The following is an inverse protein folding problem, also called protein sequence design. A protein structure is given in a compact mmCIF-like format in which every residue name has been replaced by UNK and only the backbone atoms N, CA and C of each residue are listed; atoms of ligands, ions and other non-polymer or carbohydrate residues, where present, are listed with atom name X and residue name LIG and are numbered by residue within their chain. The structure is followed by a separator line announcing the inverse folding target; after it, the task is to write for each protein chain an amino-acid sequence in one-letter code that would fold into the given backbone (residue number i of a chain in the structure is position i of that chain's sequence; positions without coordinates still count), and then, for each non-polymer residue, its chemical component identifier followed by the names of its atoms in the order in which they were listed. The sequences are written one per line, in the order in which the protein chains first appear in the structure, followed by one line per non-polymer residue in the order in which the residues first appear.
data_IF_540646524478
#
_entry.id   IF_540646524478
#
_cell.length_a   1.000
_cell.length_b   1.000
_cell.length_c   1.000
_cell.angle_alpha   90.00
_cell.angle_beta   90.00
_cell.angle_gamma   90.00
#
_symmetry.space_group_name_H-M   'P 1'
#
loop_
_entity.id
_entity.type
_entity.pdbx_description
1 polymer ?
#
# COMPACT_ATOMS: atom_id res chain seq x y z
N UNK A 1 60.14 -19.20 21.00
CA UNK A 1 59.52 -18.07 21.65
C UNK A 1 59.14 -17.09 20.19
N UNK A 2 60.30 -16.41 20.30
CA UNK A 2 60.40 -15.43 18.63
C UNK A 2 60.18 -16.10 17.85
N UNK A 3 59.99 -16.80 16.93
CA UNK A 3 59.83 -18.03 15.77
C UNK A 3 58.70 -17.93 15.60
N UNK A 4 57.63 -18.10 16.69
CA UNK A 4 56.33 -18.73 16.92
C UNK A 4 55.41 -17.29 16.97
N UNK A 5 55.79 -15.99 17.64
CA UNK A 5 55.15 -14.85 17.24
C UNK A 5 55.46 -14.04 16.04
N UNK A 6 56.74 -14.51 15.34
CA UNK A 6 56.55 -14.34 13.94
C UNK A 6 55.31 -15.02 13.07
N UNK A 7 55.65 -16.51 13.19
CA UNK A 7 54.79 -17.32 12.27
C UNK A 7 53.06 -16.49 12.85
N UNK A 8 52.77 -16.70 13.69
CA UNK A 8 51.56 -16.29 14.25
C UNK A 8 51.52 -14.48 13.74
N UNK A 9 51.91 -13.85 13.21
CA UNK A 9 52.01 -12.60 13.06
C UNK A 9 51.90 -12.26 11.13
N UNK A 10 52.06 -13.45 10.86
CA UNK A 10 52.21 -13.97 9.00
C UNK A 10 51.14 -14.09 8.79
N UNK A 11 50.51 -15.71 9.85
CA UNK A 11 48.62 -16.03 9.78
C UNK A 11 47.80 -15.05 10.13
N UNK A 12 47.91 -13.98 11.54
CA UNK A 12 46.99 -12.93 11.73
C UNK A 12 47.09 -11.82 10.53
N UNK A 13 48.01 -11.75 9.35
CA UNK A 13 47.90 -11.00 8.43
C UNK A 13 46.87 -11.21 6.97
N UNK A 14 47.09 -12.88 6.85
CA UNK A 14 46.66 -13.78 5.93
C UNK A 14 44.90 -13.59 6.66
N UNK A 15 44.76 -13.87 7.48
CA UNK A 15 43.86 -13.93 7.92
C UNK A 15 42.65 -12.33 7.92
N UNK A 16 43.64 -10.93 8.31
CA UNK A 16 43.38 -10.00 7.96
C UNK A 16 42.57 -9.46 6.52
N UNK A 17 43.49 -9.85 5.92
CA UNK A 17 43.90 -9.76 4.37
C UNK A 17 41.52 -10.72 3.72
N UNK A 18 41.61 -12.08 4.32
CA UNK A 18 40.64 -12.53 4.32
C UNK A 18 39.11 -11.81 4.68
N UNK A 19 39.27 -11.01 5.81
CA UNK A 19 38.73 -10.38 6.42
C UNK A 19 38.34 -9.49 5.67
N UNK A 20 39.12 -8.41 4.84
CA UNK A 20 39.23 -7.54 4.50
C UNK A 20 38.61 -7.61 3.21
N UNK A 21 38.82 -8.77 2.29
CA UNK A 21 37.87 -9.59 1.19
C UNK A 21 36.43 -9.70 1.37
N UNK A 22 36.01 -10.32 2.02
CA UNK A 22 34.99 -11.19 2.38
C UNK A 22 34.21 -9.53 2.96
N UNK A 23 34.43 -8.26 3.38
CA UNK A 23 34.05 -7.47 4.21
C UNK A 23 34.04 -6.65 2.29
N UNK A 24 35.04 -6.55 1.54
CA UNK A 24 34.25 -5.95 0.01
C UNK A 24 33.34 -7.09 -0.37
N UNK A 25 33.15 -7.89 -0.43
CA UNK A 25 32.20 -8.71 -0.72
C UNK A 25 30.85 -8.98 -0.43
N UNK A 26 30.60 -8.41 1.00
CA UNK A 26 29.33 -8.26 1.37
C UNK A 26 29.47 -6.86 0.97
N UNK A 27 29.75 -5.67 0.98
CA UNK A 27 29.12 -4.43 0.32
C UNK A 27 28.46 -4.54 -0.75
N UNK A 28 29.53 -5.26 -1.61
CA UNK A 28 28.87 -5.65 -2.80
C UNK A 28 27.51 -6.33 -3.08
N UNK A 29 27.31 -7.26 -2.42
CA UNK A 29 26.54 -8.17 -1.82
C UNK A 29 25.12 -7.20 -1.85
N UNK A 30 25.28 -6.55 -0.48
CA UNK A 30 24.43 -5.48 -0.23
C UNK A 30 24.01 -4.30 -0.96
N UNK A 31 24.72 -3.98 -1.83
CA UNK A 31 24.32 -2.88 -2.95
C UNK A 31 23.75 -3.57 -3.91
N UNK A 32 23.87 -4.69 -4.36
CA UNK A 32 23.16 -5.67 -5.29
C UNK A 32 21.55 -5.86 -4.81
N UNK A 33 21.46 -6.43 -3.76
CA UNK A 33 20.43 -6.53 -3.12
C UNK A 33 19.44 -5.02 -2.72
N UNK A 34 19.63 -4.05 -2.80
CA UNK A 34 19.57 -2.52 -2.88
C UNK A 34 19.15 -2.74 -3.78
N UNK A 35 19.99 -2.43 -5.05
CA UNK A 35 19.25 -2.47 -6.52
C UNK A 35 17.98 -3.29 -6.54
N UNK A 36 17.95 -4.35 -6.23
CA UNK A 36 16.95 -5.71 -6.65
C UNK A 36 15.62 -5.21 -6.17
N UNK A 37 15.78 -4.69 -4.82
CA UNK A 37 15.07 -4.05 -3.59
C UNK A 37 13.84 -3.30 -4.69
N UNK A 38 14.99 -2.00 -5.09
CA UNK A 38 14.13 -1.08 -6.01
C UNK A 38 13.40 -1.08 -7.08
N UNK A 39 14.12 -2.55 -7.91
CA UNK A 39 13.47 -2.88 -8.87
C UNK A 39 12.07 -4.09 -8.92
N UNK A 40 12.27 -4.61 -7.49
CA UNK A 40 11.04 -5.32 -7.15
C UNK A 40 9.87 -4.25 -7.06
N UNK A 41 9.96 -2.98 -6.17
CA UNK A 41 9.36 -2.12 -5.84
C UNK A 41 8.81 -1.19 -7.22
N UNK A 42 9.43 -1.39 -8.09
CA UNK A 42 9.11 -0.70 -9.29
C UNK A 42 8.14 -2.02 -10.04
N UNK A 43 8.34 -3.12 -9.83
CA UNK A 43 7.75 -3.89 -10.35
C UNK A 43 5.94 -4.06 -10.13
N UNK A 44 6.18 -3.72 -8.64
CA UNK A 44 4.45 -3.83 -7.75
C UNK A 44 4.01 -2.70 -8.09
N UNK A 45 4.94 -1.81 -8.70
CA UNK A 45 3.95 -0.48 -8.82
C UNK A 45 3.51 -1.00 -10.03
N UNK A 46 3.88 -1.24 -11.20
CA UNK A 46 3.67 -1.38 -12.69
C UNK A 46 2.49 -2.62 -12.94
N UNK A 47 2.59 -3.77 -11.47
CA UNK A 47 1.95 -4.96 -11.32
C UNK A 47 0.13 -3.72 -10.95
N UNK A 48 0.59 -3.13 -10.08
CA UNK A 48 -0.89 -2.49 -9.45
C UNK A 48 -1.18 -1.47 -10.21
N UNK A 49 -0.62 -1.02 -11.17
CA UNK A 49 -1.46 -0.28 -12.40
C UNK A 49 -2.15 -1.08 -13.15
N UNK A 50 -1.46 -2.76 -13.90
CA UNK A 50 -1.67 -3.17 -14.28
C UNK A 50 -3.47 -3.98 -14.34
N UNK A 51 -3.26 -4.01 -12.42
CA UNK A 51 -4.68 -4.62 -12.30
C UNK A 51 -5.69 -3.62 -11.89
N UNK A 52 -5.34 -2.29 -11.95
CA UNK A 52 -5.90 -0.94 -12.52
C UNK A 52 -6.82 -0.90 -13.10
N UNK A 53 -5.47 -1.00 -14.76
CA UNK A 53 -6.26 -1.37 -16.48
C UNK A 53 -7.27 -2.28 -16.06
N UNK A 54 -6.73 -3.36 -15.70
CA UNK A 54 -7.66 -4.60 -15.75
C UNK A 54 -9.10 -4.37 -15.28
N UNK A 55 -9.11 -3.88 -14.41
CA UNK A 55 -10.27 -3.84 -13.73
C UNK A 55 -11.30 -2.63 -14.53
N UNK A 56 -10.27 -1.61 -14.85
CA UNK A 56 -11.70 -0.53 -15.82
C UNK A 56 -11.89 -1.22 -17.06
N UNK A 57 -10.91 -2.55 -17.71
CA UNK A 57 -11.46 -2.82 -18.72
C UNK A 57 -12.86 -3.70 -18.22
N UNK A 58 -12.96 -4.19 -17.09
CA UNK A 58 -13.71 -5.16 -16.65
C UNK A 58 -15.01 -4.51 -16.30
N UNK A 59 -14.84 -3.33 -15.86
CA UNK A 59 -15.31 -2.05 -15.49
C UNK A 59 -16.62 -1.59 -16.72
N UNK A 60 -15.75 -1.35 -17.65
CA UNK A 60 -16.61 -1.18 -19.13
C UNK A 60 -18.05 -2.81 -19.93
N UNK A 61 -17.30 -4.14 -19.26
CA UNK A 61 -17.97 -5.01 -19.26
C UNK A 61 -19.38 -5.46 -18.51
N UNK A 62 -19.70 -4.41 -17.58
CA UNK A 62 -20.76 -4.00 -17.02
C UNK A 62 -22.30 -5.25 -17.56
N UNK A 63 -22.57 -6.20 -17.41
CA UNK A 63 -23.57 -6.78 -17.90
C UNK A 63 -25.01 -6.06 -17.14
N UNK A 64 -25.27 -5.63 -18.62
CA UNK A 64 -26.71 -5.37 -18.17
C UNK A 64 -28.11 -5.81 -17.36
N UNK A 65 -27.74 -5.18 -16.12
CA UNK A 65 -28.62 -5.80 -14.88
C UNK A 65 -27.97 -5.71 -13.87
N UNK A 66 -26.37 -5.99 -13.41
CA UNK A 66 -26.13 -5.70 -11.58
C UNK A 66 -25.89 -4.64 -11.34
N UNK A 67 -26.92 -3.63 -10.98
CA UNK A 67 -26.11 -2.11 -10.09
C UNK A 67 -25.14 -2.53 -8.77
N UNK A 68 -25.06 -3.33 -8.74
CA UNK A 68 -23.93 -3.60 -7.75
C UNK A 68 -22.71 -3.24 -7.80
N UNK A 69 -22.14 -2.03 -6.43
CA UNK A 69 -21.23 -2.27 -6.27
C UNK A 69 -19.87 -3.29 -6.84
N UNK A 70 -18.85 -3.00 -7.90
CA UNK A 70 -18.09 -4.65 -7.84
C UNK A 70 -16.91 -4.19 -6.44
N UNK A 71 -17.20 -4.53 -4.86
CA UNK A 71 -16.83 -5.00 -4.10
C UNK A 71 -14.97 -4.99 -4.40
N UNK A 72 -14.74 -5.84 -5.04
CA UNK A 72 -13.48 -6.50 -5.68
C UNK A 72 -12.64 -5.09 -6.16
N UNK A 73 -13.63 -3.99 -6.96
CA UNK A 73 -13.07 -3.04 -7.64
C UNK A 73 -12.54 -2.02 -6.89
N UNK A 74 -13.57 -1.76 -5.44
CA UNK A 74 -13.59 -0.95 -4.50
C UNK A 74 -12.22 -1.43 -3.24
N UNK A 75 -12.07 -2.53 -3.43
CA UNK A 75 -10.76 -3.35 -2.57
C UNK A 75 -9.54 -3.05 -3.45
N UNK A 76 -9.45 -3.15 -4.49
CA UNK A 76 -8.50 -2.71 -5.79
C UNK A 76 -8.23 -1.62 -5.76
N UNK A 77 -8.37 -0.61 -6.02
CA UNK A 77 -8.34 0.45 -6.08
C UNK A 77 -7.94 1.54 -4.46
N UNK A 78 -8.41 0.67 -3.73
CA UNK A 78 -8.31 1.03 -2.34
C UNK A 78 -6.88 0.60 -2.24
N UNK A 79 -6.57 -0.69 -2.64
CA UNK A 79 -4.98 -1.11 -2.78
C UNK A 79 -3.91 -0.38 -3.48
N UNK A 80 -4.17 0.20 -4.61
CA UNK A 80 -3.48 0.60 -5.52
C UNK A 80 -3.24 1.96 -4.92
N UNK A 81 -4.18 2.68 -4.52
CA UNK A 81 -4.12 3.97 -3.60
C UNK A 81 -2.73 3.69 -2.76
N UNK A 82 -2.74 2.99 -1.99
CA UNK A 82 -1.80 2.97 -0.96
C UNK A 82 -0.33 2.21 -1.35
N UNK A 83 -0.52 2.19 -2.23
CA UNK A 83 0.80 1.29 -3.53
C UNK A 83 1.15 2.86 -4.00
N UNK A 84 0.69 3.61 -4.17
CA UNK A 84 0.96 5.33 -5.06
C UNK A 84 1.33 5.89 -3.46
N UNK A 85 0.32 5.94 -2.55
CA UNK A 85 0.59 6.87 -1.62
C UNK A 85 2.31 6.48 -0.92
N UNK A 86 2.50 4.99 -1.18
CA UNK A 86 4.27 4.23 -0.78
C UNK A 86 5.19 4.66 -1.82
N UNK A 87 4.94 4.92 -2.64
CA UNK A 87 5.58 5.41 -3.83
C UNK A 87 6.03 6.99 -4.06
N UNK A 88 4.72 8.04 -3.36
CA UNK A 88 5.38 9.06 -3.15
C UNK A 88 6.37 9.51 -2.01
N UNK A 89 6.11 8.64 -0.91
CA UNK A 89 6.72 8.89 0.38
C UNK A 89 8.59 8.62 -0.18
N UNK A 90 8.84 7.76 -0.96
CA UNK A 90 9.87 6.98 -1.54
C UNK A 90 10.49 8.18 -2.35
N UNK A 91 9.53 9.06 -3.34
CA UNK A 91 10.19 10.00 -3.82
C UNK A 91 10.30 9.60 -5.70
N UNK A 92 9.21 8.61 -5.43
CA UNK A 92 9.60 7.86 -7.04
C UNK A 92 8.25 8.19 -7.70
N UNK A 93 7.33 9.11 -7.30
CA UNK A 93 6.24 9.96 -7.45
C UNK A 93 5.74 10.71 -7.04
N UNK A 94 5.29 11.99 -7.62
CA UNK A 94 4.50 12.98 -7.02
C UNK A 94 3.19 12.75 -6.89
N UNK A 95 2.18 13.28 -5.91
CA UNK A 95 1.10 12.68 -6.02
C UNK A 95 0.34 14.54 -5.94
N UNK A 96 -0.45 14.90 -6.45
CA UNK A 96 -0.76 16.00 -6.53
C UNK A 96 -1.79 15.98 -5.14
N UNK A 97 -2.13 17.25 -4.40
CA UNK A 97 -3.10 17.71 -3.28
C UNK A 97 -4.39 17.25 -4.05
N UNK A 98 -4.61 17.70 -5.08
CA UNK A 98 -5.89 17.27 -5.79
C UNK A 98 -5.54 15.78 -5.78
N UNK A 99 -4.68 14.75 -6.10
CA UNK A 99 -5.70 13.73 -6.22
C UNK A 99 -5.27 13.34 -4.24
N UNK A 100 -4.92 13.65 -3.41
CA UNK A 100 -5.63 13.68 -2.24
C UNK A 100 -6.94 14.31 -2.04
N UNK A 101 -8.08 13.57 -2.79
CA UNK A 101 -9.50 13.70 -2.91
C UNK A 101 -9.97 13.36 -1.29
N UNK A 102 -10.82 14.34 -1.32
CA UNK A 102 -12.12 14.26 -0.32
C UNK A 102 -12.45 12.65 -0.23
N UNK A 103 -12.63 12.16 0.88
CA UNK A 103 -13.25 10.60 0.53
C UNK A 103 -14.80 10.65 0.70
N UNK A 104 -15.29 12.12 -0.25
CA UNK A 104 -16.47 11.96 -0.88
C UNK A 104 -16.33 11.77 -2.11
N UNK A 105 -15.12 12.27 -2.63
CA UNK A 105 -14.51 12.57 -4.19
C UNK A 105 -13.55 11.53 -5.13
N UNK A 106 -13.26 10.17 -3.70
CA UNK A 106 -13.02 9.04 -4.33
C UNK A 106 -14.09 7.76 -4.55
N UNK A 107 -13.35 7.35 -5.85
CA UNK A 107 -14.57 6.26 -6.24
C UNK A 107 -15.60 5.47 -5.65
N UNK A 108 -14.58 5.05 -4.08
CA UNK A 108 -15.75 4.10 -3.18
C UNK A 108 -16.70 5.70 -2.46
N UNK A 109 -16.62 6.56 -2.28
CA UNK A 109 -17.39 8.05 -1.76
C UNK A 109 -17.70 8.19 -2.67
N UNK A 110 -18.26 8.25 -3.49
CA UNK A 110 -19.30 8.82 -4.89
C UNK A 110 -19.79 7.53 -4.89
N UNK A 111 -20.17 6.64 -4.74
CA UNK A 111 -20.35 5.24 -4.73
C UNK A 111 -21.15 5.50 -3.30
N UNK A 112 -20.98 5.48 -2.11
CA UNK A 112 -21.28 5.34 -0.80
C UNK A 112 -22.46 6.30 -0.92
N UNK A 113 -22.32 7.53 -0.98
CA UNK A 113 -22.75 8.40 -0.74
C UNK A 113 -24.29 8.51 -2.27
N UNK A 114 -23.97 8.06 -3.26
CA UNK A 114 -24.83 7.84 -4.53
C UNK A 114 -25.98 6.65 -3.70
N UNK A 115 -25.72 5.02 -4.73
CA UNK A 115 -26.42 3.87 -4.62
C UNK A 115 -26.42 2.75 -3.14
N UNK A 116 -24.80 3.30 -2.46
CA UNK A 116 -24.43 2.36 -1.68
C UNK A 116 -25.23 2.85 -0.59
N UNK A 117 -25.90 3.78 -0.18
CA UNK A 117 -26.88 4.55 1.19
C UNK A 117 -27.99 3.55 0.57
N UNK A 118 -28.04 4.21 -0.41
CA UNK A 118 -29.67 4.19 -0.97
C UNK A 118 -29.99 2.57 -0.81
N UNK A 119 -29.24 1.78 -1.60
CA UNK A 119 -29.47 0.15 -1.32
C UNK A 119 -29.27 -0.25 -0.30
N UNK A 120 -27.89 -0.04 0.45
CA UNK A 120 -27.83 -1.16 1.40
C UNK A 120 -27.45 0.15 3.23
N UNK A 121 -28.18 1.46 2.88
CA UNK A 121 -28.04 1.75 3.93
C UNK A 121 -28.64 1.05 5.48
N UNK A 122 -29.62 0.16 5.37
CA UNK A 122 -29.92 -0.45 6.27
C UNK A 122 -29.14 -1.35 6.97
N UNK A 123 -28.13 -2.30 6.33
CA UNK A 123 -27.04 -2.99 6.94
C UNK A 123 -26.12 -1.91 7.92
N UNK A 124 -26.40 -2.41 9.22
CA UNK A 124 -25.21 -1.34 10.20
C UNK A 124 -23.85 -1.54 9.85
N UNK A 125 -22.97 -2.28 9.08
CA UNK A 125 -21.63 -2.29 8.81
C UNK A 125 -21.80 -1.71 7.42
N UNK A 126 -22.52 -1.16 6.66
CA UNK A 126 -22.29 -0.12 5.67
C UNK A 126 -22.18 1.40 6.07
N UNK A 127 -23.36 1.29 6.90
CA UNK A 127 -23.18 2.72 7.70
C UNK A 127 -21.63 3.28 8.38
N UNK A 128 -21.09 1.96 9.60
CA UNK A 128 -19.65 1.65 10.24
C UNK A 128 -18.29 1.85 9.07
N UNK A 129 -18.97 1.83 7.59
CA UNK A 129 -17.58 2.28 6.74
C UNK A 129 -17.31 3.81 6.78
N UNK A 130 -18.49 4.77 6.98
CA UNK A 130 -17.91 6.38 6.85
C UNK A 130 -16.95 6.48 7.75
N UNK A 131 -16.89 6.39 8.92
CA UNK A 131 -15.77 6.64 9.98
C UNK A 131 -14.59 6.71 9.64
N UNK A 132 -14.02 4.64 9.29
CA UNK A 132 -12.66 4.80 9.25
C UNK A 132 -12.22 5.27 7.70
N UNK A 133 -13.74 5.74 6.79
CA UNK A 133 -13.45 5.80 5.55
C UNK A 133 -12.30 7.64 5.41
N UNK A 134 -13.78 8.40 6.46
CA UNK A 134 -12.98 10.19 6.52
C UNK A 134 -11.65 9.65 7.17
N UNK A 135 -11.67 8.99 8.72
CA UNK A 135 -9.99 8.87 9.47
C UNK A 135 -8.94 8.97 8.17
N UNK A 136 -9.09 7.38 7.53
CA UNK A 136 -8.37 7.48 6.04
C UNK A 136 -7.63 8.65 5.18
N UNK A 137 -8.66 9.21 4.83
CA UNK A 137 -8.14 10.37 4.18
C UNK A 137 -7.56 11.55 4.48
N UNK A 138 -8.19 11.86 5.96
CA UNK A 138 -7.77 12.81 7.24
C UNK A 138 -6.23 12.31 7.29
N UNK A 139 -5.45 11.61 7.54
CA UNK A 139 -4.12 10.48 7.66
C UNK A 139 -3.15 11.10 6.50
N UNK A 140 -4.39 10.33 5.19
CA UNK A 140 -3.36 10.46 4.16
C UNK A 140 -2.68 11.94 3.92
N UNK A 141 -4.41 13.13 3.90
CA UNK A 141 -3.58 14.12 3.51
C UNK A 141 -2.51 15.43 4.85
N UNK A 142 -2.54 14.84 6.06
CA UNK A 142 -1.62 14.91 7.08
C UNK A 142 0.31 14.23 6.82
N UNK A 143 0.16 13.25 5.86
CA UNK A 143 0.96 12.27 5.76
C UNK A 143 1.66 13.10 4.30
N UNK A 144 0.94 13.91 3.65
CA UNK A 144 1.19 14.65 2.26
C UNK A 144 1.99 15.81 2.78
N UNK A 145 0.83 16.43 3.35
CA UNK A 145 1.47 18.09 4.38
C UNK A 145 2.61 17.97 4.92
N UNK A 146 2.95 16.84 6.05
CA UNK A 146 4.33 16.43 6.34
C UNK A 146 5.61 16.31 5.36
N UNK A 147 5.24 15.00 4.32
CA UNK A 147 6.09 15.20 3.51
C UNK A 147 6.79 16.32 2.38
N UNK A 148 5.70 17.06 2.28
CA UNK A 148 6.13 18.07 1.49
C UNK A 148 7.07 19.14 2.40
N UNK A 149 6.46 19.33 3.73
CA UNK A 149 7.51 20.19 4.96
C UNK A 149 8.82 19.36 5.10
N UNK A 150 9.50 18.50 4.74
CA UNK A 150 10.55 18.06 5.00
C UNK A 150 10.53 17.28 6.01
N UNK A 151 9.25 16.57 6.91
CA UNK A 151 9.11 15.75 7.90
C UNK A 151 8.96 14.38 7.41
N UNK A 152 9.84 14.09 7.09
CA UNK A 152 10.00 12.71 6.08
C UNK A 152 9.54 11.58 7.38
N UNK A 153 10.08 11.79 8.43
CA UNK A 153 10.22 10.84 9.89
C UNK A 153 8.51 10.92 10.03
N UNK A 154 8.04 11.80 10.55
CA UNK A 154 6.61 11.87 10.84
C UNK A 154 5.93 11.48 9.63
N UNK A 155 6.05 11.90 8.55
CA UNK A 155 5.27 11.23 7.09
C UNK A 155 5.22 10.23 7.71
N UNK A 156 6.46 8.87 7.55
CA UNK A 156 6.47 7.45 8.05
C UNK A 156 5.72 7.10 8.60
N UNK A 157 5.98 8.11 10.12
CA UNK A 157 5.61 6.95 11.13
C UNK A 157 4.01 7.46 11.21
N UNK A 158 3.17 8.86 10.65
CA UNK A 158 1.93 8.47 10.36
C UNK A 158 0.98 7.30 9.09
N UNK A 159 2.07 7.19 8.56
CA UNK A 159 1.65 6.10 7.19
C UNK A 159 1.75 4.29 7.70
N UNK A 160 2.46 4.50 8.90
CA UNK A 160 1.90 3.36 9.63
C UNK A 160 0.56 2.88 10.28
N UNK A 161 -0.13 3.92 10.54
CA UNK A 161 -1.28 4.13 10.78
C UNK A 161 -2.64 3.88 9.36
N UNK A 162 -2.34 3.75 8.01
CA UNK A 162 -2.96 3.53 6.92
C UNK A 162 -3.94 1.85 7.12
N UNK A 163 -2.47 1.28 7.18
CA UNK A 163 -2.72 -0.33 7.16
C UNK A 163 -3.96 -0.82 7.84
N UNK A 164 -4.41 -0.49 9.16
CA UNK A 164 -5.06 -0.98 10.14
C UNK A 164 -6.22 -0.23 9.99
N UNK A 165 -6.43 1.07 9.26
CA UNK A 165 -7.70 1.79 9.08
C UNK A 165 -8.43 0.81 7.30
N UNK A 166 -7.18 0.67 6.27
CA UNK A 166 -7.67 -0.03 5.30
C UNK A 166 -8.34 -1.37 5.51
N UNK A 167 -7.55 -2.17 6.37
CA UNK A 167 -8.04 -3.36 6.74
C UNK A 167 -9.42 -3.30 7.24
N UNK A 168 -9.68 -2.28 8.07
CA UNK A 168 -10.87 -2.27 8.93
C UNK A 168 -11.86 -2.05 7.93
N UNK A 169 -11.65 -1.29 6.78
CA UNK A 169 -12.62 -0.97 5.98
C UNK A 169 -13.16 -1.99 4.80
N UNK A 170 -11.75 -2.62 4.39
CA UNK A 170 -11.84 -3.88 3.74
C UNK A 170 -12.95 -4.97 4.37
N UNK A 171 -12.67 -5.04 5.40
CA UNK A 171 -13.57 -6.31 6.23
C UNK A 171 -14.85 -5.60 6.84
N UNK A 172 -14.77 -4.52 6.60
CA UNK A 172 -16.69 -4.11 6.43
C UNK A 172 -17.14 -3.98 5.40
N UNK A 173 -16.45 -3.94 4.36
CA UNK A 173 -17.04 -4.50 2.88
C UNK A 173 -17.59 -5.71 2.41
N UNK A 174 -16.67 -6.78 3.27
CA UNK A 174 -17.09 -7.66 3.15
C UNK A 174 -17.94 -8.20 3.76
N UNK A 175 -18.45 -7.79 5.02
CA UNK A 175 -19.04 -8.17 6.01
C UNK A 175 -20.53 -7.24 5.45
N UNK A 176 -21.07 -6.52 4.34
CA UNK A 176 -21.59 -5.72 3.52
C UNK A 176 -21.95 -7.22 2.55
N UNK A 177 -21.38 -7.38 2.11
CA UNK A 177 -21.12 -8.21 0.70
C UNK A 177 -21.77 -9.73 1.20
N UNK A 178 -21.41 -10.10 2.07
CA UNK A 178 -21.99 -11.57 2.80
C UNK A 178 -23.18 -11.07 3.13
N UNK A 179 -23.44 -10.24 3.94
CA UNK A 179 -25.00 -10.09 4.13
C UNK A 179 -26.24 -9.80 3.02
N UNK A 180 -25.58 -8.95 1.66
CA UNK A 180 -26.12 -8.80 0.44
C UNK A 180 -26.53 -10.51 -0.26
N UNK A 181 -25.26 -11.16 0.02
CA UNK A 181 -25.31 -12.66 -0.69
C UNK A 181 -26.34 -14.09 0.27
N UNK A 182 -26.95 -13.76 1.60
CA UNK A 182 -27.34 -14.20 2.40
C UNK A 182 -29.01 -13.92 2.44
N UNK A 183 -29.15 -12.63 2.06
CA UNK A 183 -30.79 -12.44 1.59
C UNK A 183 -31.07 -12.48 0.44
N UNK A 184 -30.15 -12.40 -0.69
CA UNK A 184 -30.52 -13.19 -2.15
C UNK A 184 -30.84 -14.42 -1.69
N UNK A 185 -29.86 -15.35 -1.14
CA UNK A 185 -30.23 -17.11 -1.62
C UNK A 185 -31.22 -17.38 -0.66
N UNK A 186 -32.00 -16.34 0.42
CA UNK A 186 -33.22 -16.54 1.49
C UNK A 186 -34.45 -16.21 0.46
N UNK A 187 -34.51 -15.17 -0.52
CA UNK A 187 -35.49 -15.21 -1.54
C UNK A 187 -35.59 -15.96 -2.55
#
# INVERSE_FOLDING_TARGET
MNTQIATAAEQQCTVADEINKNICSIKDSSKLNADEANSTAATVNSLGNLASTLQSVIQQFKFSGDSGLDFSAAKSAHLAWKARLRSFLDGLSSLSHEEAVSHHDCVLGKWYYSDGLDQYGDIPEMRSIEKPHQELHQLIKKIIEKKESGQSNEAEALYTKIAPLSSTIINLLEQVERSIDRDDKAA
#
